data_IF_350359087705
#
_entry.id   IF_350359087705
#
_cell.length_a   1.000
_cell.length_b   1.000
_cell.length_c   1.000
_cell.angle_alpha   90.00
_cell.angle_beta   90.00
_cell.angle_gamma   90.00
#
_symmetry.space_group_name_H-M   'P 1'
#
loop_
_entity.id
_entity.type
_entity.pdbx_description
1 polymer ?
#
# COMPACT_ATOMS: atom_id res chain seq x y z
N UNK A 1 -12.73 -3.77 13.15
CA UNK A 1 -11.87 -4.04 14.13
C UNK A 1 -11.99 -5.82 14.24
N UNK A 2 -12.16 -6.76 12.86
CA UNK A 2 -12.11 -8.04 12.74
C UNK A 2 -11.14 -8.71 11.52
N UNK A 3 -10.66 -8.08 10.68
CA UNK A 3 -9.69 -8.63 10.31
C UNK A 3 -8.55 -8.92 10.37
N UNK A 4 -7.94 -8.53 11.32
CA UNK A 4 -6.87 -9.11 11.97
C UNK A 4 -6.97 -10.24 13.40
N UNK A 5 -8.23 -10.23 13.62
CA UNK A 5 -8.30 -11.36 14.32
C UNK A 5 -8.19 -12.75 13.79
N UNK A 6 -9.36 -12.88 12.79
CA UNK A 6 -9.22 -14.32 12.05
C UNK A 6 -7.72 -14.76 11.44
N UNK A 7 -6.54 -13.64 11.38
CA UNK A 7 -5.23 -14.31 11.16
C UNK A 7 -4.53 -14.50 12.63
N UNK A 8 -4.99 -14.14 13.64
CA UNK A 8 -4.77 -14.87 15.37
C UNK A 8 -5.08 -15.71 15.82
N UNK A 9 -6.06 -16.44 14.88
CA UNK A 9 -6.78 -17.73 15.44
C UNK A 9 -5.97 -18.85 15.44
N UNK A 10 -4.94 -19.17 14.48
CA UNK A 10 -3.88 -20.01 14.37
C UNK A 10 -3.16 -20.09 15.86
N UNK A 11 -2.68 -18.79 16.43
CA UNK A 11 -1.27 -18.72 17.00
C UNK A 11 -2.31 -19.09 18.45
N UNK A 12 -1.51 -19.53 19.26
CA UNK A 12 -1.46 -19.07 20.83
C UNK A 12 -0.82 -18.14 21.56
N UNK A 13 -1.24 -17.28 21.66
CA UNK A 13 -0.62 -15.88 21.76
C UNK A 13 -1.10 -15.42 23.61
N UNK A 14 -0.84 -14.66 23.99
CA UNK A 14 -1.06 -14.18 25.51
C UNK A 14 -0.46 -12.67 25.35
N UNK A 15 -1.80 -11.71 25.80
CA UNK A 15 -1.33 -10.35 25.49
C UNK A 15 -0.91 -10.16 27.10
N UNK A 16 0.53 -9.83 27.16
CA UNK A 16 1.01 -9.11 28.12
C UNK A 16 2.00 -7.76 28.05
N UNK A 17 1.33 -6.98 28.66
CA UNK A 17 2.03 -5.23 28.49
C UNK A 17 3.43 -5.74 29.18
N UNK A 18 4.14 -5.28 28.29
CA UNK A 18 5.16 -4.82 28.81
C UNK A 18 6.19 -3.23 29.00
N UNK A 19 6.37 -2.76 29.63
CA UNK A 19 7.06 -1.26 30.23
C UNK A 19 7.98 -1.06 29.17
N UNK A 20 7.95 0.45 28.89
CA UNK A 20 9.04 0.80 27.78
C UNK A 20 10.33 0.62 27.83
N UNK A 21 10.73 0.44 29.52
CA UNK A 21 12.22 0.12 29.51
C UNK A 21 12.35 -1.42 29.30
N UNK A 22 11.57 -2.23 29.70
CA UNK A 22 11.12 -3.78 29.33
C UNK A 22 11.54 -3.80 27.67
N UNK A 23 10.91 -2.86 26.60
CA UNK A 23 10.74 -2.96 25.05
C UNK A 23 11.71 -2.72 24.74
N UNK A 24 13.11 -2.18 24.81
CA UNK A 24 13.94 -1.30 23.87
C UNK A 24 14.26 -2.29 23.13
N UNK A 25 14.80 -3.51 23.13
CA UNK A 25 14.66 -4.27 21.78
C UNK A 25 13.68 -3.74 20.58
N UNK A 26 12.41 -4.31 20.98
CA UNK A 26 11.18 -4.12 19.56
C UNK A 26 11.08 -2.23 19.71
N UNK A 27 11.38 -1.28 20.71
CA UNK A 27 11.61 -0.35 20.27
C UNK A 27 13.02 0.56 19.31
N UNK A 28 13.89 -0.23 19.10
CA UNK A 28 15.08 -0.11 19.03
C UNK A 28 14.81 -0.50 17.38
N UNK A 29 14.24 -1.58 17.00
CA UNK A 29 13.62 -2.17 16.11
C UNK A 29 13.16 -1.99 15.11
N UNK A 30 11.88 -1.24 16.10
CA UNK A 30 10.46 -0.42 15.63
C UNK A 30 11.54 0.84 14.97
N UNK A 31 12.42 1.91 15.54
CA UNK A 31 12.78 3.08 15.11
C UNK A 31 13.82 3.05 13.87
N UNK A 32 14.00 1.63 13.27
CA UNK A 32 15.52 1.55 12.64
C UNK A 32 14.86 2.54 10.91
N UNK A 33 15.22 3.55 10.54
CA UNK A 33 14.99 4.45 9.17
C UNK A 33 15.17 3.33 8.10
N UNK A 34 16.67 2.19 8.30
CA UNK A 34 16.69 1.77 7.31
C UNK A 34 15.77 0.59 6.97
N UNK A 35 14.69 0.66 7.94
CA UNK A 35 13.79 -0.68 7.58
C UNK A 35 12.40 -0.29 6.50
N UNK A 36 12.18 1.19 6.58
CA UNK A 36 11.33 1.64 6.05
C UNK A 36 11.81 1.97 4.47
N UNK A 37 13.25 1.76 3.56
CA UNK A 37 13.43 1.82 2.63
C UNK A 37 13.90 0.55 1.76
N UNK A 38 14.23 -0.63 3.22
CA UNK A 38 14.69 -1.48 1.97
C UNK A 38 13.40 -2.43 2.32
N UNK A 39 12.72 -2.29 2.23
CA UNK A 39 11.14 -3.34 1.68
C UNK A 39 10.64 -2.68 0.70
N UNK A 40 10.54 -1.89 0.24
CA UNK A 40 10.22 -1.23 -1.00
C UNK A 40 10.98 -0.90 -2.29
N UNK A 41 12.24 -1.57 -2.19
CA UNK A 41 13.40 -1.55 -3.32
C UNK A 41 13.89 -2.92 -4.21
N UNK A 42 13.03 -4.07 -3.55
CA UNK A 42 13.36 -5.68 -3.69
C UNK A 42 12.96 -6.07 -4.65
N UNK A 43 13.30 -5.56 -6.07
CA UNK A 43 13.10 -6.74 -7.54
C UNK A 43 11.33 -6.75 -8.07
N UNK A 44 10.89 -5.64 -7.62
CA UNK A 44 9.48 -5.32 -8.16
C UNK A 44 9.78 -3.81 -9.01
N UNK A 45 8.37 -3.70 -9.80
CA UNK A 45 8.07 -2.70 -10.55
C UNK A 45 7.76 -1.09 -9.28
N UNK A 46 8.64 -0.12 -9.54
CA UNK A 46 8.75 0.97 -8.26
C UNK A 46 7.59 1.16 -8.11
N UNK A 47 6.83 1.43 -6.96
CA UNK A 47 5.69 1.66 -6.16
C UNK A 47 4.48 2.88 -6.98
N UNK A 48 5.17 3.44 -7.54
CA UNK A 48 4.83 4.48 -8.80
C UNK A 48 3.90 4.24 -10.29
N UNK A 49 4.81 2.96 -10.55
CA UNK A 49 4.88 2.05 -11.99
C UNK A 49 3.45 0.75 -11.36
N UNK A 50 3.52 0.35 -10.18
CA UNK A 50 2.35 -0.11 -9.47
C UNK A 50 0.85 0.50 -9.99
N UNK A 51 1.10 1.65 -9.05
CA UNK A 51 0.21 2.50 -8.80
C UNK A 51 -0.67 2.61 -10.49
N UNK A 52 0.13 3.21 -11.20
CA UNK A 52 0.03 3.62 -12.52
C UNK A 52 -0.43 2.52 -13.59
N UNK A 53 0.27 1.28 -13.32
CA UNK A 53 -0.70 -0.25 -14.05
C UNK A 53 -2.13 -0.27 -13.68
N UNK A 54 -2.23 0.05 -12.15
CA UNK A 54 -3.64 -0.09 -11.50
C UNK A 54 -4.75 0.17 -12.11
N UNK A 55 -4.37 1.65 -12.22
CA UNK A 55 -5.02 2.79 -13.01
C UNK A 55 -5.89 2.10 -14.61
N UNK A 56 -5.52 1.62 -15.00
CA UNK A 56 -5.74 0.82 -15.88
C UNK A 56 -7.04 0.19 -15.77
N UNK A 57 -7.11 -0.55 -14.30
CA UNK A 57 -8.79 -1.11 -14.05
C UNK A 57 -9.50 -0.74 -12.95
N UNK A 58 -9.36 0.47 -12.39
CA UNK A 58 -10.19 1.31 -12.45
C UNK A 58 -10.92 2.39 -13.00
N UNK A 59 -12.43 2.54 -13.19
CA UNK A 59 -13.28 2.84 -14.45
C UNK A 59 -12.91 4.56 -14.07
N UNK A 60 -12.94 4.33 -12.86
CA UNK A 60 -12.85 6.23 -12.46
C UNK A 60 -11.70 6.77 -12.45
N UNK A 61 -10.44 5.78 -12.17
CA UNK A 61 -9.26 6.49 -12.60
C UNK A 61 -9.20 6.65 -14.06
N UNK A 62 -9.44 6.20 -14.97
CA UNK A 62 -9.33 5.80 -16.34
C UNK A 62 -9.98 7.28 -16.98
N UNK A 63 -11.35 7.39 -16.47
CA UNK A 63 -12.06 8.43 -16.73
C UNK A 63 -11.25 9.93 -16.24
N UNK A 64 -10.98 9.75 -15.01
CA UNK A 64 -9.75 11.01 -14.59
C UNK A 64 -8.88 11.29 -15.67
N UNK A 65 -8.12 10.30 -15.92
CA UNK A 65 -6.88 10.45 -16.76
C UNK A 65 -7.08 10.79 -18.00
N UNK A 66 -8.14 10.61 -18.57
CA UNK A 66 -8.99 10.65 -19.90
C UNK A 66 -9.45 12.55 -20.04
N UNK A 67 -9.86 12.84 -18.89
CA UNK A 67 -10.30 14.29 -18.80
C UNK A 67 -9.20 15.00 -18.88
N UNK A 68 -8.36 14.43 -17.60
CA UNK A 68 -7.08 15.70 -17.48
C UNK A 68 -5.80 15.45 -18.65
N UNK A 69 -5.86 14.92 -19.82
CA UNK A 69 -5.53 14.70 -21.00
C UNK A 69 -4.16 13.90 -20.65
N UNK A 70 -4.54 12.87 -20.20
CA UNK A 70 -3.26 11.59 -20.25
C UNK A 70 -3.45 10.89 -21.49
N UNK A 71 -2.17 10.77 -22.17
CA UNK A 71 -1.88 10.56 -23.60
C UNK A 71 -2.31 8.85 -23.64
N UNK A 72 -2.26 7.88 -22.52
CA UNK A 72 -2.54 7.01 -22.54
C UNK A 72 -3.72 6.27 -22.51
N UNK A 73 -4.54 7.30 -22.43
CA UNK A 73 -6.24 7.43 -21.89
C UNK A 73 -7.56 7.95 -22.94
N UNK A 74 -6.59 8.71 -23.54
CA UNK A 74 -7.46 9.90 -24.71
C UNK A 74 -8.70 9.06 -25.37
N UNK A 75 -8.42 7.59 -25.79
CA UNK A 75 -9.44 7.07 -26.44
C UNK A 75 -10.42 5.72 -25.73
N UNK A 76 -10.21 6.36 -24.04
CA UNK A 76 -11.51 5.26 -23.50
C UNK A 76 -12.54 6.28 -23.41
N UNK A 77 -13.66 5.25 -23.89
CA UNK A 77 -15.05 5.49 -23.63
C UNK A 77 -15.20 5.90 -22.40
N UNK A 78 -15.04 5.23 -21.28
CA UNK A 78 -14.98 5.95 -19.95
C UNK A 78 -15.02 7.59 -19.48
N UNK A 79 -16.44 7.22 -19.62
CA UNK A 79 -16.87 8.76 -18.84
C UNK A 79 -17.37 9.39 -17.45
N UNK A 80 -16.92 10.78 -17.35
CA UNK A 80 -16.26 11.31 -15.70
C UNK A 80 -18.01 11.57 -15.53
N UNK A 81 -18.17 10.92 -14.54
CA UNK A 81 -19.58 11.23 -13.16
C UNK A 81 -19.63 12.94 -13.24
N UNK A 82 -20.72 13.11 -13.40
CA UNK A 82 -21.53 14.64 -13.23
C UNK A 82 -20.85 15.01 -11.75
N UNK A 83 -20.50 14.27 -10.86
CA UNK A 83 -20.32 14.85 -9.52
C UNK A 83 -18.68 15.13 -9.64
N UNK A 84 -17.70 13.98 -10.64
CA UNK A 84 -16.42 13.79 -10.78
C UNK A 84 -15.99 15.15 -11.11
N UNK A 85 -16.65 15.49 -12.84
CA UNK A 85 -16.71 16.65 -13.40
C UNK A 85 -16.84 18.40 -12.98
N UNK A 86 -17.40 18.04 -12.02
CA UNK A 86 -17.46 19.42 -10.84
C UNK A 86 -16.60 20.04 -9.94
N UNK A 87 -15.66 18.64 -10.02
CA UNK A 87 -14.90 18.57 -8.70
C UNK A 87 -13.45 18.52 -9.48
N UNK A 88 -13.26 18.21 -11.10
CA UNK A 88 -12.23 18.22 -11.47
C UNK A 88 -10.67 19.27 -11.20
N UNK A 89 -11.24 20.22 -10.53
CA UNK A 89 -10.42 21.35 -10.30
C UNK A 89 -9.29 20.82 -9.23
N UNK A 90 -9.90 19.99 -8.58
CA UNK A 90 -8.93 19.16 -7.36
C UNK A 90 -8.50 18.13 -7.40
N UNK A 91 -8.30 17.63 -8.63
CA UNK A 91 -7.32 16.77 -9.23
C UNK A 91 -6.52 17.30 -10.62
N UNK A 92 -5.21 16.71 -10.49
CA UNK A 92 -3.73 16.96 -11.24
C UNK A 92 -2.82 16.03 -11.71
N UNK A 93 -2.55 15.82 -12.96
CA UNK A 93 -2.09 14.56 -13.20
C UNK A 93 -0.39 15.24 -13.77
N UNK A 94 0.54 14.19 -12.79
CA UNK A 94 1.96 14.62 -13.01
C UNK A 94 2.55 13.45 -12.76
N UNK A 95 3.76 13.29 -13.73
CA UNK A 95 4.21 11.87 -14.01
C UNK A 95 3.50 10.36 -14.11
N UNK A 96 2.73 11.27 -14.51
CA UNK A 96 1.17 9.38 -14.50
C UNK A 96 0.86 8.99 -13.42
N UNK A 97 0.91 9.85 -12.44
CA UNK A 97 0.15 9.84 -11.43
C UNK A 97 -1.33 10.85 -11.15
N UNK A 98 -2.30 10.12 -10.38
CA UNK A 98 -3.11 11.33 -10.36
C UNK A 98 -2.91 12.00 -8.97
N UNK A 99 -3.16 12.94 -8.41
CA UNK A 99 -3.48 13.51 -7.37
C UNK A 99 -4.42 14.57 -6.76
N UNK A 100 -5.31 14.37 -5.59
CA UNK A 100 -5.99 15.01 -5.29
C UNK A 100 -5.86 16.18 -4.22
N UNK A 101 -6.42 16.99 -4.31
CA UNK A 101 -6.25 18.17 -3.28
C UNK A 101 -7.62 18.64 -2.83
N UNK A 102 -7.63 18.44 -1.58
CA UNK A 102 -9.19 19.18 -1.10
C UNK A 102 -8.85 20.88 -0.73
N UNK A 103 -7.94 21.11 -1.00
CA UNK A 103 -7.84 22.83 -0.95
C UNK A 103 -6.43 23.25 -1.63
N UNK A 104 -6.30 24.41 -2.09
CA UNK A 104 -5.25 24.48 -2.87
C UNK A 104 -4.13 24.93 -1.78
N UNK A 105 -4.50 24.89 -0.57
CA UNK A 105 -3.14 25.01 -0.02
C UNK A 105 -2.58 23.70 0.79
N UNK A 106 -3.41 22.31 0.79
CA UNK A 106 -3.06 21.32 1.26
C UNK A 106 -2.62 20.41 0.71
N UNK A 107 -1.25 19.79 1.27
CA UNK A 107 -0.56 18.52 0.68
C UNK A 107 -1.28 17.88 -0.92
N UNK A 108 -0.88 17.64 -1.97
CA UNK A 108 -1.51 16.66 -2.72
C UNK A 108 -1.55 15.40 -2.27
N UNK A 109 -2.36 14.76 -2.30
CA UNK A 109 -2.73 13.27 -2.24
C UNK A 109 -2.39 12.52 -3.52
N UNK A 110 -1.65 11.06 -3.54
CA UNK A 110 -1.74 9.98 -4.88
C UNK A 110 -2.77 9.36 -4.61
N UNK A 111 -3.46 9.47 -5.62
CA UNK A 111 -4.85 8.63 -5.81
C UNK A 111 -4.39 6.90 -5.94
N UNK A 112 -5.04 5.84 -5.21
CA UNK A 112 -4.09 4.73 -5.16
C UNK A 112 -5.86 3.66 -5.41
N UNK A 113 -5.84 3.30 -7.06
CA UNK A 113 -6.64 2.32 -7.53
C UNK A 113 -7.49 1.45 -6.26
N UNK A 114 -8.64 1.42 -5.93
CA UNK A 114 -8.96 0.36 -5.33
C UNK A 114 -8.83 -0.86 -6.20
N UNK A 115 -7.93 -2.04 -5.90
CA UNK A 115 -8.18 -3.30 -6.34
C UNK A 115 -9.18 -3.97 -5.61
N UNK A 116 -9.81 -4.30 -6.36
CA UNK A 116 -10.94 -5.31 -5.71
C UNK A 116 -10.26 -6.66 -6.06
N UNK A 117 -8.67 -6.98 -6.94
CA UNK A 117 -8.48 -8.18 -7.22
C UNK A 117 -7.64 -8.21 -6.41
N UNK A 118 -7.53 -9.34 -5.56
CA UNK A 118 -6.87 -9.54 -4.07
C UNK A 118 -5.35 -10.52 -4.29
N UNK A 119 -4.61 -10.38 -5.89
CA UNK A 119 -3.55 -10.57 -6.36
C UNK A 119 -2.60 -9.48 -5.66
N UNK A 120 -2.38 -8.35 -5.59
CA UNK A 120 -1.36 -7.45 -5.09
C UNK A 120 -0.96 -7.89 -4.04
N UNK A 121 -1.55 -8.51 -2.54
CA UNK A 121 -1.27 -9.40 -1.21
C UNK A 121 -0.68 -10.18 -2.00
N UNK A 122 -0.54 -10.95 -2.82
CA UNK A 122 0.33 -12.64 -3.24
C UNK A 122 1.66 -12.02 -3.29
N UNK A 123 1.48 -11.00 -4.09
CA UNK A 123 2.81 -9.81 -4.65
C UNK A 123 3.52 -9.90 -3.13
N UNK A 124 3.11 -8.74 -2.26
CA UNK A 124 3.70 -8.58 -1.17
C UNK A 124 3.56 -10.00 0.04
N UNK A 125 2.64 -11.04 -0.22
CA UNK A 125 2.76 -12.16 0.64
C UNK A 125 4.42 -12.70 0.16
N UNK A 126 4.80 -12.56 -0.97
CA UNK A 126 5.79 -13.87 -1.28
C UNK A 126 7.23 -12.55 -1.12
N UNK A 127 7.07 -11.40 -0.73
CA UNK A 127 8.31 -10.76 -0.48
C UNK A 127 8.84 -10.58 1.17
N UNK A 128 7.53 -11.35 1.90
CA UNK A 128 7.78 -11.02 3.09
C UNK A 128 8.09 -12.75 3.55
N UNK A 129 7.96 -13.49 2.64
CA UNK A 129 8.13 -15.05 2.54
C UNK A 129 9.90 -15.30 2.47
N UNK A 130 10.32 -14.51 1.57
CA UNK A 130 11.55 -15.00 1.50
C UNK A 130 12.84 -14.09 2.32
N UNK A 131 12.12 -13.60 3.32
CA UNK A 131 13.51 -12.87 4.24
C UNK A 131 13.20 -13.45 5.44
N UNK A 132 12.45 -14.09 6.38
CA UNK A 132 12.79 -14.56 7.10
C UNK A 132 13.07 -16.10 7.15
N UNK A 133 14.00 -16.72 6.86
CA UNK A 133 15.65 -17.39 7.17
C UNK A 133 16.40 -17.00 7.96
N UNK A 134 15.74 -17.96 9.19
CA UNK A 134 16.50 -17.93 10.30
C UNK A 134 16.51 -17.71 11.42
N UNK A 135 15.41 -17.93 12.51
CA UNK A 135 15.50 -17.91 14.04
C UNK A 135 15.63 -19.24 14.23
N UNK A 136 16.46 -19.29 14.76
CA UNK A 136 17.14 -20.57 15.76
C UNK A 136 15.88 -20.96 17.27
N UNK A 137 15.07 -22.32 16.90
CA UNK A 137 14.54 -22.67 17.95
C UNK A 137 15.17 -23.64 18.49
N UNK A 138 15.95 -23.16 20.16
CA UNK A 138 16.63 -24.34 20.67
C UNK A 138 15.35 -25.35 21.31
N UNK A 139 15.94 -26.74 21.38
CA UNK A 139 15.11 -27.48 21.94
C UNK A 139 15.11 -27.28 23.50
N UNK A 140 14.73 -27.75 24.34
CA UNK A 140 14.61 -28.84 25.83
C UNK A 140 14.37 -30.30 25.86
N UNK A 141 15.05 -30.82 25.67
CA UNK A 141 14.69 -32.33 26.16
C UNK A 141 14.29 -31.96 27.59
N UNK A 142 13.70 -32.91 27.60
CA UNK A 142 13.03 -33.72 29.00
C UNK A 142 13.06 -35.15 29.15
N UNK A 143 13.12 -35.59 30.32
CA UNK A 143 13.97 -36.86 30.57
C UNK A 143 12.85 -38.35 30.66
#
# INVERSE_FOLDING_TARGET
MTRWLSFFVEYKFEVKYKPGRLNEVADALSRRPDYELAHVTTGMSSVPDLIRAAYAHDDMCVALLRALGSEEFKNSDKELSRRLRASLHRYTLDGGLLYYSTDPEDAPRVIVPHDEDSSIESSMRSMISLSVGTWVVRRPMAP
#
